data_IF_943124191894
#
_entry.id   IF_943124191894
#
_cell.length_a   1.000
_cell.length_b   1.000
_cell.length_c   1.000
_cell.angle_alpha   90.00
_cell.angle_beta   90.00
_cell.angle_gamma   90.00
#
_symmetry.space_group_name_H-M   'P 1'
#
loop_
_entity.id
_entity.type
_entity.pdbx_description
1 polymer ?
#
# COMPACT_ATOMS: atom_id res chain seq x y z
N UNK A 1 0.45 -28.11 65.57
CA UNK A 1 1.84 -28.27 66.26
C UNK A 1 2.53 -27.59 64.58
N UNK A 2 2.72 -26.51 64.96
CA UNK A 2 4.42 -25.99 64.93
C UNK A 2 5.10 -25.90 64.11
N UNK A 3 6.02 -24.84 63.27
CA UNK A 3 6.32 -23.28 63.59
C UNK A 3 7.27 -23.44 62.45
N UNK A 4 7.29 -21.95 62.05
CA UNK A 4 8.13 -22.00 60.28
C UNK A 4 9.86 -21.24 60.98
N UNK A 5 10.52 -21.54 59.54
CA UNK A 5 11.50 -20.32 59.43
C UNK A 5 10.76 -19.74 58.29
N UNK A 6 11.13 -18.28 58.21
CA UNK A 6 12.43 -17.92 58.07
C UNK A 6 13.27 -17.92 56.66
N UNK A 7 13.41 -16.42 56.08
CA UNK A 7 13.03 -15.41 55.84
C UNK A 7 13.44 -14.89 54.16
N UNK A 8 13.09 -13.64 53.71
CA UNK A 8 12.88 -12.37 54.36
C UNK A 8 12.32 -12.13 53.07
N UNK A 9 11.31 -10.53 53.27
CA UNK A 9 10.76 -9.82 52.26
C UNK A 9 12.46 -8.26 52.69
N UNK A 10 12.26 -7.44 51.18
CA UNK A 10 12.67 -6.50 51.25
C UNK A 10 12.40 -6.07 49.95
N UNK A 11 11.51 -4.86 49.21
CA UNK A 11 11.99 -3.80 48.73
C UNK A 11 13.10 -3.08 48.47
N UNK A 12 13.94 -2.88 47.48
CA UNK A 12 15.04 -1.88 47.52
C UNK A 12 14.89 -1.11 46.42
N UNK A 13 14.17 -0.03 46.35
CA UNK A 13 14.77 1.14 46.46
C UNK A 13 15.74 1.90 47.20
N UNK A 14 16.71 2.18 46.20
CA UNK A 14 17.94 3.21 47.19
C UNK A 14 18.49 4.22 45.84
N UNK A 15 17.86 5.50 46.01
CA UNK A 15 18.43 6.75 46.37
C UNK A 15 19.76 6.63 47.22
N UNK A 16 20.56 7.30 46.72
CA UNK A 16 21.79 7.38 47.26
C UNK A 16 21.93 9.26 47.37
N UNK A 17 21.43 9.60 48.46
CA UNK A 17 21.72 10.93 49.05
C UNK A 17 22.71 10.67 50.08
N UNK A 18 23.86 11.65 50.61
CA UNK A 18 24.77 11.26 51.83
C UNK A 18 24.20 11.85 52.78
N UNK A 19 23.83 11.25 54.12
CA UNK A 19 24.58 12.00 55.43
C UNK A 19 24.91 13.16 55.99
N UNK A 20 25.20 13.00 57.30
CA UNK A 20 25.47 13.80 58.21
C UNK A 20 24.72 15.07 58.72
N UNK A 21 24.69 15.44 60.10
CA UNK A 21 23.74 16.43 60.92
C UNK A 21 24.03 18.09 60.75
N UNK A 22 23.68 18.53 61.21
CA UNK A 22 23.80 19.37 62.48
C UNK A 22 22.21 20.19 62.55
N UNK A 23 21.92 20.82 64.10
CA UNK A 23 20.81 21.26 64.20
C UNK A 23 21.00 22.78 64.09
N UNK A 24 20.07 23.53 63.45
CA UNK A 24 19.76 25.14 64.33
C UNK A 24 18.64 25.59 63.84
N UNK A 25 17.53 26.18 64.09
CA UNK A 25 16.60 26.64 64.23
C UNK A 25 17.24 27.96 63.68
N UNK A 26 16.46 28.56 62.58
CA UNK A 26 17.17 29.86 62.01
C UNK A 26 16.10 29.91 60.62
N UNK A 27 14.71 30.17 60.81
CA UNK A 27 13.54 30.28 59.80
C UNK A 27 13.88 31.50 59.28
N UNK A 28 14.33 31.88 58.38
CA UNK A 28 14.50 33.42 57.62
C UNK A 28 13.26 33.27 57.00
N UNK A 29 12.82 34.83 57.23
CA UNK A 29 11.49 35.13 56.94
C UNK A 29 11.22 35.11 55.13
N UNK A 30 9.95 34.82 54.77
CA UNK A 30 9.98 34.38 53.53
C UNK A 30 10.22 35.55 52.49
N UNK A 31 10.60 36.87 52.49
CA UNK A 31 10.73 38.22 51.98
C UNK A 31 12.13 38.43 51.67
N UNK A 32 12.80 37.11 52.34
CA UNK A 32 14.17 37.69 51.77
C UNK A 32 14.91 36.20 51.08
N UNK A 33 13.48 35.66 49.92
CA UNK A 33 14.07 34.29 49.43
C UNK A 33 13.72 34.68 48.26
N UNK A 34 14.84 34.90 47.44
CA UNK A 34 15.28 34.71 45.90
C UNK A 34 13.55 34.45 44.85
N UNK A 35 13.64 35.37 44.67
CA UNK A 35 12.09 34.76 43.66
C UNK A 35 12.22 33.75 42.77
N UNK A 36 13.34 33.28 42.18
CA UNK A 36 13.81 32.05 41.52
C UNK A 36 13.43 30.80 42.16
N UNK A 37 13.22 31.04 43.23
CA UNK A 37 13.52 29.55 43.87
C UNK A 37 11.96 28.77 43.88
N UNK A 38 10.83 28.99 42.78
CA UNK A 38 9.79 28.33 42.38
C UNK A 38 9.73 27.18 41.32
N UNK A 39 10.47 26.25 41.53
CA UNK A 39 10.84 25.35 40.56
C UNK A 39 9.19 24.65 40.60
N UNK A 40 8.50 25.22 39.92
CA UNK A 40 7.41 24.38 38.83
C UNK A 40 8.14 23.86 37.95
N UNK A 41 7.43 22.96 38.02
CA UNK A 41 7.62 21.46 36.20
C UNK A 41 7.33 22.44 35.29
N UNK A 42 8.43 22.79 34.82
CA UNK A 42 7.72 23.32 33.03
C UNK A 42 7.33 22.24 32.73
N UNK A 43 5.51 23.18 32.61
CA UNK A 43 4.73 22.14 31.80
C UNK A 43 5.33 22.14 30.03
N UNK A 44 5.91 21.65 29.79
CA UNK A 44 6.40 21.70 28.08
C UNK A 44 4.76 21.32 27.40
N UNK A 45 4.07 22.58 27.63
CA UNK A 45 2.52 22.55 26.42
C UNK A 45 3.34 21.79 24.68
N UNK A 46 2.85 20.65 24.46
CA UNK A 46 2.70 19.97 23.31
C UNK A 46 2.25 20.83 22.39
N UNK A 47 2.93 21.40 21.49
CA UNK A 47 2.56 22.53 20.16
C UNK A 47 1.79 22.04 19.17
N UNK A 48 1.55 20.53 19.34
CA UNK A 48 0.44 19.81 18.40
C UNK A 48 -0.70 19.16 19.33
N UNK A 49 -1.80 19.61 19.21
CA UNK A 49 -2.72 19.39 19.29
C UNK A 49 -3.11 17.77 18.79
N UNK A 50 -2.34 17.65 17.40
CA UNK A 50 -3.50 16.24 16.40
C UNK A 50 -2.82 15.18 17.28
N UNK A 51 -3.70 13.96 17.22
CA UNK A 51 -3.28 13.09 17.49
C UNK A 51 -2.22 12.46 16.97
N UNK A 52 -1.39 11.46 17.65
CA UNK A 52 -0.35 10.93 16.87
C UNK A 52 -1.36 9.36 16.15
N UNK A 53 -1.11 10.33 14.60
CA UNK A 53 -1.75 8.61 14.12
C UNK A 53 -0.05 8.03 13.72
N UNK A 54 -0.17 6.60 13.37
CA UNK A 54 1.35 6.13 13.17
C UNK A 54 0.55 5.72 11.41
N UNK A 55 -0.17 5.72 10.77
CA UNK A 55 -0.05 5.03 9.57
C UNK A 55 -1.27 6.63 8.38
N UNK A 56 -0.79 7.53 8.16
CA UNK A 56 -1.91 8.84 7.42
C UNK A 56 -2.39 7.90 6.28
N UNK A 57 -1.82 6.71 5.99
CA UNK A 57 -2.50 6.41 3.97
C UNK A 57 -3.86 5.50 4.98
N UNK A 58 -3.31 4.23 6.06
CA UNK A 58 -4.24 3.60 6.36
C UNK A 58 -5.28 4.28 7.17
N UNK A 59 -4.95 5.31 7.88
CA UNK A 59 -6.18 6.08 8.56
C UNK A 59 -7.62 6.53 8.05
N UNK A 60 -7.09 6.73 6.39
CA UNK A 60 -8.09 7.71 5.43
C UNK A 60 -8.81 7.03 4.76
N UNK A 61 -10.16 7.41 5.51
CA UNK A 61 -11.12 6.39 5.07
C UNK A 61 -11.31 6.40 3.59
N UNK A 62 -11.79 5.01 2.81
CA UNK A 62 -12.59 4.73 1.81
C UNK A 62 -13.58 5.28 1.68
N UNK A 63 -14.00 5.91 0.37
CA UNK A 63 -15.21 6.58 -0.01
C UNK A 63 -15.69 5.48 -0.98
N UNK A 64 -17.25 5.07 -0.83
CA UNK A 64 -18.09 4.26 -1.69
C UNK A 64 -18.07 5.11 -2.70
N UNK A 65 -18.22 4.87 -4.02
CA UNK A 65 -19.45 5.55 -5.16
C UNK A 65 -20.81 4.88 -5.15
N UNK A 66 -21.75 5.60 -5.66
CA UNK A 66 -22.97 5.03 -5.04
C UNK A 66 -23.31 4.19 -5.92
N UNK A 67 -22.93 3.23 -6.95
CA UNK A 67 -22.99 2.00 -7.87
C UNK A 67 -21.70 0.66 -6.96
N UNK A 68 -21.08 0.93 -6.40
CA UNK A 68 -20.52 -0.24 -5.84
C UNK A 68 -20.69 -0.63 -4.43
N UNK A 69 -20.70 -1.60 -4.23
CA UNK A 69 -21.40 -2.17 -3.11
C UNK A 69 -19.83 -3.28 -2.50
N UNK A 70 -19.88 -3.17 -1.00
CA UNK A 70 -18.61 -3.61 -0.33
C UNK A 70 -19.07 -4.57 0.45
N UNK A 71 -18.66 -5.90 0.78
CA UNK A 71 -19.24 -7.14 1.80
C UNK A 71 -17.85 -7.18 1.96
N UNK A 72 -17.99 -7.69 3.78
CA UNK A 72 -16.70 -8.04 4.32
C UNK A 72 -17.01 -10.04 4.64
N UNK A 73 -16.68 -10.95 4.25
CA UNK A 73 -16.88 -12.11 4.63
C UNK A 73 -15.98 -12.60 5.09
N UNK A 74 -16.39 -12.87 5.93
CA UNK A 74 -15.45 -13.98 7.23
C UNK A 74 -15.24 -15.63 6.86
N UNK A 75 -14.08 -15.98 5.72
CA UNK A 75 -13.68 -17.32 5.84
C UNK A 75 -14.13 -18.32 6.89
N UNK A 76 -14.65 -19.60 7.03
CA UNK A 76 -14.63 -20.43 8.23
C UNK A 76 -13.00 -21.29 7.32
N UNK A 77 -12.48 -21.09 9.09
CA UNK A 77 -10.91 -22.04 9.21
C UNK A 77 -11.36 -22.79 8.20
N UNK A 78 -10.15 -23.31 6.65
CA UNK A 78 -10.37 -24.56 6.52
C UNK A 78 -9.54 -25.64 7.72
N UNK A 79 -10.72 -27.00 7.50
CA UNK A 79 -10.09 -27.65 8.44
C UNK A 79 -8.96 -28.68 7.97
N UNK A 80 -7.45 -28.44 8.56
CA UNK A 80 -6.69 -30.03 8.33
C UNK A 80 -5.85 -30.27 7.14
N UNK A 81 -4.59 -30.12 7.00
CA UNK A 81 -3.28 -30.50 6.17
C UNK A 81 -2.59 -30.96 7.38
N UNK A 82 -2.16 -31.85 7.69
CA UNK A 82 -1.03 -32.39 8.84
C UNK A 82 0.14 -31.70 9.34
N UNK A 83 0.54 -30.39 8.30
CA UNK A 83 2.16 -29.97 8.47
C UNK A 83 1.60 -28.49 8.49
N UNK A 84 0.70 -27.46 8.82
CA UNK A 84 0.60 -25.71 9.13
C UNK A 84 0.55 -25.47 10.17
N UNK A 85 1.27 -24.24 10.66
CA UNK A 85 1.04 -23.52 11.73
C UNK A 85 -0.34 -23.12 11.97
N UNK A 86 -0.75 -22.73 12.45
CA UNK A 86 -2.26 -21.94 12.80
C UNK A 86 -2.12 -21.14 11.96
N UNK A 87 -3.48 -21.79 10.98
CA UNK A 87 -3.93 -20.89 9.92
C UNK A 87 -5.19 -20.01 10.79
N UNK A 88 -5.05 -18.39 11.23
CA UNK A 88 -5.59 -17.53 11.52
C UNK A 88 -7.02 -17.41 10.81
N UNK A 89 -7.90 -17.14 11.01
CA UNK A 89 -9.46 -17.05 10.10
C UNK A 89 -9.01 -15.47 9.11
N UNK A 90 -8.89 -15.96 8.05
CA UNK A 90 -9.01 -14.43 7.08
C UNK A 90 -10.13 -14.25 6.73
N UNK A 91 -10.36 -12.65 6.35
CA UNK A 91 -11.45 -12.02 5.77
C UNK A 91 -11.29 -12.39 4.49
N UNK A 92 -12.35 -11.90 3.31
CA UNK A 92 -12.29 -11.58 2.31
C UNK A 92 -13.52 -10.52 2.10
N UNK A 93 -12.79 -9.54 1.73
CA UNK A 93 -13.18 -7.92 0.53
C UNK A 93 -13.88 -8.30 -0.26
N UNK A 94 -15.36 -8.46 -0.73
CA UNK A 94 -15.77 -8.21 -2.23
C UNK A 94 -16.14 -6.76 -2.60
N UNK A 95 -15.92 -6.61 -3.52
CA UNK A 95 -15.87 -5.33 -4.04
C UNK A 95 -17.07 -5.90 -5.48
N UNK A 96 -18.02 -5.34 -5.60
CA UNK A 96 -18.85 -5.26 -6.67
C UNK A 96 -19.29 -4.26 -7.46
N UNK A 97 -19.57 -3.91 -8.30
CA UNK A 97 -20.10 -2.76 -9.42
C UNK A 97 -20.38 -2.48 -10.77
N UNK A 98 -20.34 -1.62 -12.05
CA UNK A 98 -20.24 -1.59 -13.15
C UNK A 98 -19.70 -2.74 -13.75
N UNK A 99 -18.26 -2.38 -13.54
CA UNK A 99 -17.38 -3.01 -14.84
C UNK A 99 -17.22 -4.47 -14.34
N UNK A 100 -17.11 -4.89 -12.84
CA UNK A 100 -16.73 -6.65 -12.37
C UNK A 100 -17.15 -6.52 -10.80
N UNK A 101 -16.08 -7.78 -10.32
CA UNK A 101 -16.44 -7.78 -9.24
C UNK A 101 -14.86 -7.78 -8.86
N UNK A 102 -14.17 -7.85 -8.05
CA UNK A 102 -12.98 -8.26 -7.26
C UNK A 102 -12.94 -8.46 -5.34
N UNK A 103 -12.04 -9.40 -5.52
CA UNK A 103 -12.29 -10.24 -4.14
C UNK A 103 -10.58 -10.30 -3.31
N UNK A 104 -10.51 -9.63 -2.15
CA UNK A 104 -9.29 -8.94 -1.20
C UNK A 104 -8.98 -9.86 -0.27
N UNK A 105 -8.55 -10.79 -0.06
CA UNK A 105 -8.09 -11.33 1.49
C UNK A 105 -7.35 -10.32 2.42
N UNK A 106 -7.95 -10.12 3.46
CA UNK A 106 -7.52 -8.90 4.40
C UNK A 106 -7.18 -10.07 5.90
N UNK A 107 -5.76 -9.55 6.26
CA UNK A 107 -5.03 -10.63 7.08
C UNK A 107 -6.38 -10.47 8.25
N UNK A 108 -5.73 -11.20 9.87
CA UNK A 108 -7.07 -11.58 11.14
C UNK A 108 -6.91 -10.30 12.04
N UNK A 109 -5.90 -9.73 12.13
CA UNK A 109 -5.34 -8.22 12.91
C UNK A 109 -5.44 -7.18 12.12
N UNK A 110 -6.58 -6.79 10.98
CA UNK A 110 -7.41 -5.95 10.22
C UNK A 110 -8.54 -5.98 10.50
N UNK A 111 -9.29 -4.75 10.78
CA UNK A 111 -10.85 -5.05 11.25
C UNK A 111 -11.06 -3.50 10.16
N UNK A 112 -12.85 -3.00 9.53
CA UNK A 112 -12.88 -2.59 8.79
C UNK A 112 -14.38 -2.44 9.56
N UNK A 113 -14.53 -0.83 10.07
CA UNK A 113 -15.37 0.06 10.67
C UNK A 113 -16.47 0.78 8.96
N UNK A 114 -17.93 0.15 8.55
CA UNK A 114 -18.51 1.06 8.02
C UNK A 114 -19.30 1.90 8.55
N UNK A 115 -19.28 3.21 8.01
CA UNK A 115 -20.11 3.86 8.38
C UNK A 115 -21.23 4.25 7.12
N UNK A 116 -22.95 3.65 7.52
CA UNK A 116 -23.71 3.55 6.64
C UNK A 116 -24.32 5.25 6.12
N UNK A 117 -23.78 6.27 7.04
CA UNK A 117 -24.45 7.87 6.85
C UNK A 117 -23.46 8.36 5.37
N UNK A 118 -21.88 8.10 5.93
CA UNK A 118 -20.79 8.82 5.01
C UNK A 118 -20.79 8.28 4.15
N UNK A 119 -21.29 6.90 3.80
CA UNK A 119 -20.71 5.58 2.73
C UNK A 119 -19.15 5.56 2.58
N UNK A 120 -18.69 5.45 3.82
CA UNK A 120 -17.46 5.25 4.12
C UNK A 120 -16.80 4.17 4.94
N UNK A 121 -15.74 3.63 4.61
CA UNK A 121 -15.24 2.22 5.61
C UNK A 121 -13.64 3.16 5.98
N UNK A 122 -13.79 2.67 6.77
CA UNK A 122 -12.51 3.20 7.35
C UNK A 122 -11.57 1.87 7.94
N UNK A 123 -10.55 1.61 8.11
CA UNK A 123 -9.31 0.21 8.19
C UNK A 123 -8.60 1.13 9.55
N UNK A 124 -8.40 -0.11 10.55
CA UNK A 124 -7.49 -0.14 11.71
C UNK A 124 -6.70 -1.56 11.85
N UNK A 125 -5.84 -1.50 12.73
CA UNK A 125 -5.22 -2.69 12.97
C UNK A 125 -4.53 -2.95 14.53
N UNK A 126 -5.17 -4.27 15.46
CA UNK A 126 -4.50 -4.62 16.52
C UNK A 126 -3.91 -3.67 17.54
N UNK A 127 -2.54 -3.99 16.67
CA UNK A 127 -1.62 -3.25 17.24
C UNK A 127 -0.63 -2.17 16.26
N UNK A 128 -1.07 -0.63 16.42
CA UNK A 128 -0.47 0.21 15.85
C UNK A 128 1.38 -0.03 16.16
N UNK A 129 1.82 -0.45 17.20
CA UNK A 129 3.29 -0.04 17.17
C UNK A 129 3.62 -1.26 17.23
N UNK A 130 3.46 -2.36 16.33
CA UNK A 130 3.76 -3.16 15.84
C UNK A 130 4.50 -2.84 13.85
N UNK A 131 5.42 -3.17 13.12
CA UNK A 131 6.19 -2.62 12.10
C UNK A 131 5.18 -3.63 10.87
N UNK A 132 4.73 -5.22 11.37
CA UNK A 132 4.07 -5.50 10.59
C UNK A 132 2.70 -5.10 10.07
N UNK A 133 1.69 -5.29 10.90
CA UNK A 133 0.49 -4.81 11.09
C UNK A 133 0.57 -2.76 10.55
N UNK A 134 0.97 -2.24 10.68
CA UNK A 134 1.36 -0.68 11.00
C UNK A 134 1.52 -0.70 8.74
N UNK A 135 2.56 -1.75 8.45
CA UNK A 135 3.15 -1.58 6.78
C UNK A 135 2.02 -2.23 6.53
N UNK A 136 1.14 -3.35 6.53
CA UNK A 136 0.08 -3.77 6.17
C UNK A 136 -1.42 -3.03 5.92
N UNK A 137 -1.45 -2.08 7.00
CA UNK A 137 -2.72 -1.36 6.99
C UNK A 137 -2.76 0.01 5.68
N UNK A 138 -1.59 0.10 5.77
CA UNK A 138 -1.19 1.24 4.24
C UNK A 138 -1.56 0.56 3.57
N UNK A 139 -0.73 -0.92 3.14
CA UNK A 139 -1.20 -1.30 1.54
C UNK A 139 -2.49 -1.91 1.22
N UNK A 140 -2.85 -2.69 2.41
CA UNK A 140 -4.55 -2.93 2.18
C UNK A 140 -5.31 -1.85 1.92
N UNK A 141 -5.18 -0.73 2.71
CA UNK A 141 -5.77 0.16 2.53
C UNK A 141 -5.43 1.05 1.23
N UNK A 142 -4.49 0.38 0.57
CA UNK A 142 -4.13 1.58 -1.07
C UNK A 142 -4.88 0.61 -2.11
N UNK A 143 -4.81 -1.15 -1.82
CA UNK A 143 -5.25 -1.82 -2.72
C UNK A 143 -6.99 -1.91 -3.07
N UNK A 144 -7.56 -1.92 -1.37
CA UNK A 144 -9.07 -1.83 -1.79
C UNK A 144 -9.15 -0.24 -2.59
N UNK A 145 -8.80 0.78 -1.92
CA UNK A 145 -9.08 1.51 -3.24
C UNK A 145 -8.86 1.69 -4.23
N UNK A 146 -7.86 1.11 -4.79
CA UNK A 146 -7.21 0.60 -6.13
C UNK A 146 -8.59 -0.19 -7.28
N UNK A 147 -9.20 -1.22 -5.46
CA UNK A 147 -10.09 -2.04 -6.19
C UNK A 147 -11.63 -1.08 -6.63
N UNK A 148 -11.94 -0.25 -6.02
CA UNK A 148 -13.15 0.23 -5.61
C UNK A 148 -12.85 0.94 -6.71
N UNK A 149 -11.94 2.05 -7.12
CA UNK A 149 -11.83 2.66 -8.67
C UNK A 149 -11.61 1.80 -9.58
N UNK A 150 -11.49 0.73 -9.97
CA UNK A 150 -11.30 -0.77 -10.83
C UNK A 150 -12.34 -0.97 -11.11
N UNK A 151 -13.39 -1.36 -10.42
CA UNK A 151 -15.13 -1.81 -10.61
C UNK A 151 -15.75 -0.50 -10.85
N UNK A 152 -15.74 1.05 -10.53
CA UNK A 152 -16.24 1.37 -11.16
C UNK A 152 -16.19 2.40 -12.20
N UNK A 153 -14.30 3.07 -12.29
CA UNK A 153 -13.92 4.20 -13.22
C UNK A 153 -13.19 2.99 -14.59
N UNK A 154 -12.71 1.70 -13.94
CA UNK A 154 -11.39 1.18 -14.15
C UNK A 154 -10.05 1.53 -14.74
N UNK A 155 -9.23 0.87 -14.84
CA UNK A 155 -7.71 1.63 -14.60
C UNK A 155 -7.43 1.15 -16.46
N UNK A 156 -6.61 2.61 -16.68
CA UNK A 156 -6.10 2.60 -17.93
C UNK A 156 -4.62 2.57 -18.11
N UNK A 157 -3.99 2.22 -18.89
CA UNK A 157 -2.42 2.59 -19.12
C UNK A 157 -2.19 2.58 -20.80
N UNK A 158 -1.74 3.83 -21.01
CA UNK A 158 -1.41 4.79 -22.46
C UNK A 158 0.39 3.94 -23.00
N UNK A 159 -0.10 3.16 -23.74
CA UNK A 159 1.52 2.92 -24.30
C UNK A 159 1.76 4.11 -25.60
N UNK A 160 3.06 4.36 -25.32
CA UNK A 160 3.34 5.36 -26.64
C UNK A 160 4.41 4.86 -27.34
N UNK A 161 4.48 4.44 -28.85
CA UNK A 161 5.43 3.92 -29.28
C UNK A 161 6.41 5.31 -29.86
N UNK A 162 7.62 5.28 -29.56
CA UNK A 162 8.55 6.25 -30.43
C UNK A 162 9.29 5.66 -31.24
N UNK A 163 9.61 5.70 -32.40
CA UNK A 163 10.54 5.45 -33.29
C UNK A 163 10.02 5.22 -35.03
N UNK A 164 11.09 5.31 -35.77
CA UNK A 164 10.91 5.28 -37.20
C UNK A 164 10.28 3.86 -37.39
N UNK A 165 8.99 3.82 -38.11
CA UNK A 165 8.80 2.06 -38.45
C UNK A 165 7.82 1.48 -37.32
N UNK A 166 7.88 2.36 -35.88
CA UNK A 166 7.48 1.51 -34.68
C UNK A 166 5.60 1.35 -34.65
N UNK A 167 5.20 0.10 -34.57
CA UNK A 167 3.66 0.28 -34.86
C UNK A 167 3.58 -0.96 -33.54
N UNK A 168 2.29 -0.92 -33.49
CA UNK A 168 1.47 -1.81 -32.97
C UNK A 168 0.18 -2.18 -33.73
N UNK A 169 -0.63 -3.32 -33.73
CA UNK A 169 -1.60 -4.08 -33.95
C UNK A 169 -2.42 -5.36 -33.31
N UNK A 170 -3.55 -5.19 -32.97
CA UNK A 170 -4.15 -6.15 -32.23
C UNK A 170 -4.94 -7.05 -33.16
N UNK A 171 -4.39 -8.33 -32.92
CA UNK A 171 -4.61 -9.64 -34.14
C UNK A 171 -5.22 -10.46 -33.17
N UNK A 172 -6.39 -11.23 -33.34
CA UNK A 172 -7.29 -12.00 -32.50
C UNK A 172 -6.39 -14.02 -32.87
N UNK A 173 -5.22 -14.01 -33.67
CA UNK A 173 -4.69 -15.00 -33.30
C UNK A 173 -2.97 -14.26 -33.69
N UNK A 174 -2.01 -15.45 -32.57
CA UNK A 174 -0.65 -15.54 -32.90
C UNK A 174 -0.17 -16.41 -34.03
N UNK A 175 0.71 -16.38 -34.10
CA UNK A 175 1.66 -17.18 -35.18
C UNK A 175 2.40 -18.11 -34.39
N UNK A 176 3.13 -17.43 -33.75
CA UNK A 176 4.05 -17.67 -32.63
C UNK A 176 3.80 -18.54 -31.01
N UNK A 177 2.96 -17.86 -30.60
CA UNK A 177 2.16 -18.33 -29.34
C UNK A 177 0.90 -19.07 -29.34
N UNK A 178 0.40 -19.98 -28.50
CA UNK A 178 -0.69 -20.62 -28.44
C UNK A 178 -1.59 -19.53 -27.19
N UNK A 179 -2.96 -19.73 -27.47
CA UNK A 179 -3.55 -19.06 -26.61
C UNK A 179 -4.06 -19.79 -25.48
N UNK A 180 -3.76 -19.07 -24.15
CA UNK A 180 -3.61 -19.90 -23.05
C UNK A 180 -5.24 -19.49 -22.69
N UNK A 181 -6.41 -18.86 -23.16
CA UNK A 181 -8.02 -18.90 -23.23
C UNK A 181 -8.55 -18.32 -24.51
N UNK A 182 -9.63 -19.37 -24.59
CA UNK A 182 -10.23 -19.10 -25.59
C UNK A 182 -11.07 -17.74 -26.17
N UNK A 183 -10.56 -17.01 -27.55
CA UNK A 183 -10.63 -15.86 -27.60
C UNK A 183 -9.66 -14.52 -27.13
N UNK A 184 -8.72 -15.04 -26.35
CA UNK A 184 -7.28 -14.11 -26.28
C UNK A 184 -6.82 -13.53 -27.30
N UNK A 185 -7.35 -12.40 -27.65
CA UNK A 185 -6.41 -11.06 -28.01
C UNK A 185 -4.73 -11.08 -27.85
N UNK A 186 -3.92 -10.51 -28.88
CA UNK A 186 -2.59 -10.45 -29.38
C UNK A 186 -2.13 -8.92 -29.29
N UNK A 187 -1.19 -8.82 -28.73
CA UNK A 187 -0.85 -7.56 -29.37
C UNK A 187 0.95 -7.62 -30.05
N UNK A 188 0.28 -7.30 -31.52
CA UNK A 188 1.56 -7.60 -32.34
C UNK A 188 2.51 -6.52 -32.72
N UNK A 189 3.39 -6.73 -32.28
CA UNK A 189 4.64 -5.00 -31.77
C UNK A 189 5.47 -5.16 -33.14
N UNK A 190 5.68 -4.23 -34.12
CA UNK A 190 6.77 -3.85 -34.76
C UNK A 190 7.54 -3.10 -34.87
N UNK A 191 8.65 -3.28 -33.42
CA UNK A 191 9.61 -2.39 -33.38
C UNK A 191 11.01 -2.29 -33.26
N UNK A 192 11.02 -3.07 -34.61
CA UNK A 192 12.68 -2.59 -35.53
C UNK A 192 13.08 -4.04 -34.77
N UNK A 193 12.65 -5.21 -35.12
CA UNK A 193 12.87 -6.61 -34.86
C UNK A 193 12.74 -7.28 -36.39
N UNK A 194 13.12 -8.59 -36.69
CA UNK A 194 13.13 -8.98 -37.94
C UNK A 194 11.60 -9.86 -38.05
N UNK A 195 11.21 -9.93 -36.87
CA UNK A 195 9.90 -10.24 -37.32
C UNK A 195 9.14 -10.08 -36.21
N UNK A 196 7.46 -9.88 -36.15
CA UNK A 196 6.76 -9.42 -35.09
C UNK A 196 6.83 -10.17 -33.73
N UNK A 197 6.80 -9.26 -32.78
CA UNK A 197 6.58 -9.84 -31.29
C UNK A 197 5.19 -9.68 -30.79
N UNK A 198 4.81 -11.00 -30.70
CA UNK A 198 3.07 -11.19 -30.14
C UNK A 198 3.28 -11.12 -28.63
N UNK A 199 2.06 -10.83 -28.25
CA UNK A 199 1.73 -10.87 -26.76
C UNK A 199 0.59 -11.10 -26.41
N UNK A 200 -0.07 -12.02 -25.65
CA UNK A 200 -1.61 -12.33 -24.85
C UNK A 200 -1.82 -11.43 -24.34
N UNK A 201 -2.89 -11.23 -24.67
CA UNK A 201 -3.55 -9.93 -23.77
C UNK A 201 -4.13 -10.76 -22.34
N UNK A 202 -3.37 -10.47 -21.26
CA UNK A 202 -4.14 -11.12 -19.97
C UNK A 202 -5.78 -11.07 -19.83
N UNK A 203 -6.10 -12.40 -19.17
CA UNK A 203 -8.07 -12.31 -18.24
C UNK A 203 -8.26 -11.01 -18.16
N UNK A 204 -9.27 -10.42 -18.25
CA UNK A 204 -10.26 -9.30 -17.74
C UNK A 204 -9.07 -7.80 -18.15
N UNK A 205 -7.98 -7.90 -19.43
CA UNK A 205 -7.47 -6.90 -19.79
C UNK A 205 -8.16 -6.46 -20.97
N UNK A 206 -8.36 -5.35 -21.52
CA UNK A 206 -9.13 -4.95 -23.08
C UNK A 206 -7.79 -4.44 -23.83
N UNK A 207 -7.09 -4.92 -24.67
CA UNK A 207 -6.33 -4.12 -25.46
C UNK A 207 -7.38 -3.07 -26.71
N UNK A 208 -6.66 -1.68 -26.59
CA UNK A 208 -6.94 -1.37 -27.94
C UNK A 208 -6.16 -0.12 -28.60
N UNK A 209 -5.83 -0.13 -30.20
CA UNK A 209 -5.02 1.03 -30.75
C UNK A 209 -5.86 2.01 -31.46
N UNK A 210 -6.19 2.75 -30.78
CA UNK A 210 -6.95 4.17 -31.39
C UNK A 210 -5.92 5.11 -32.47
N UNK A 211 -4.86 4.61 -32.45
CA UNK A 211 -3.41 4.69 -33.17
C UNK A 211 -2.27 4.12 -33.53
N UNK A 212 -1.59 3.63 -34.52
CA UNK A 212 -1.18 2.53 -35.01
C UNK A 212 0.55 2.88 -33.73
N UNK A 213 0.53 4.00 -33.39
CA UNK A 213 1.46 4.34 -32.21
C UNK A 213 0.84 4.56 -31.01
N UNK A 214 -0.15 3.70 -30.78
CA UNK A 214 -0.44 4.14 -29.11
C UNK A 214 -1.38 2.90 -29.11
N UNK A 215 -1.23 2.50 -27.77
CA UNK A 215 -1.69 1.31 -27.64
C UNK A 215 -2.38 1.91 -26.52
N UNK A 216 -3.82 1.82 -25.93
CA UNK A 216 -4.28 1.69 -24.47
C UNK A 216 -5.27 0.41 -24.54
N UNK A 217 -4.90 0.37 -23.44
CA UNK A 217 -5.15 -0.96 -22.25
C UNK A 217 -6.03 -0.77 -21.08
N UNK A 218 -6.85 -1.19 -21.30
CA UNK A 218 -8.61 -1.10 -19.51
C UNK A 218 -7.98 -2.09 -19.30
N UNK A 219 -8.75 -2.19 -17.95
CA UNK A 219 -8.80 -3.36 -17.45
C UNK A 219 -9.36 -2.91 -15.59
N UNK A 220 -10.45 -4.03 -14.97
CA UNK A 220 -10.60 -3.72 -13.54
C UNK A 220 -9.44 -3.85 -12.45
N UNK A 221 -8.45 -4.97 -13.16
CA UNK A 221 -7.44 -4.75 -12.09
C UNK A 221 -6.16 -3.51 -12.27
N UNK A 222 -5.68 -3.16 -11.63
CA UNK A 222 -4.42 -2.09 -11.53
C UNK A 222 -3.12 -2.90 -12.17
N UNK A 223 -2.88 -3.71 -11.13
CA UNK A 223 -1.54 -4.29 -10.95
C UNK A 223 -1.60 -5.45 -12.36
N UNK A 224 -2.54 -6.06 -12.73
CA UNK A 224 -2.62 -6.70 -14.13
C UNK A 224 -2.29 -5.68 -15.64
N UNK A 225 -2.98 -4.47 -15.70
CA UNK A 225 -2.79 -3.58 -16.44
C UNK A 225 -1.30 -3.20 -16.35
N UNK A 226 -0.93 -2.68 -15.52
CA UNK A 226 0.58 -1.84 -15.06
C UNK A 226 1.59 -3.04 -14.98
N UNK A 227 1.39 -4.07 -15.09
CA UNK A 227 2.00 -5.23 -14.87
C UNK A 227 2.71 -5.98 -17.00
N UNK A 228 1.44 -5.66 -17.39
CA UNK A 228 1.27 -6.12 -18.88
C UNK A 228 1.63 -5.08 -19.82
N UNK A 229 1.51 -3.29 -19.40
CA UNK A 229 2.07 -2.28 -20.29
C UNK A 229 3.80 -2.74 -19.50
N UNK A 230 4.00 -3.24 -18.84
CA UNK A 230 5.60 -3.22 -18.26
C UNK A 230 6.16 -4.17 -19.26
N UNK A 231 6.15 -5.39 -19.02
CA UNK A 231 6.06 -6.52 -20.27
C UNK A 231 6.23 -6.09 -21.64
N UNK A 232 5.17 -5.30 -22.27
CA UNK A 232 5.16 -4.75 -23.93
C UNK A 232 6.37 -3.92 -23.68
N UNK A 233 6.99 -3.11 -22.99
CA UNK A 233 7.86 -1.62 -22.67
C UNK A 233 9.35 -2.77 -22.30
N UNK A 234 9.10 -3.87 -21.86
CA UNK A 234 10.49 -4.53 -22.03
C UNK A 234 11.27 -4.92 -22.81
N UNK A 235 10.06 -5.50 -24.41
CA UNK A 235 10.97 -5.12 -25.70
C UNK A 235 11.56 -4.30 -26.66
N UNK A 236 11.30 -3.32 -25.66
CA UNK A 236 11.79 -1.75 -26.22
C UNK A 236 11.67 -0.57 -24.86
N UNK A 237 12.53 -0.37 -24.05
CA UNK A 237 12.98 0.33 -23.61
C UNK A 237 13.52 1.46 -23.81
N UNK A 238 12.80 2.79 -23.61
CA UNK A 238 13.35 4.08 -23.82
C UNK A 238 14.82 4.44 -23.93
N UNK A 239 16.03 5.07 -25.45
CA UNK A 239 17.17 5.05 -25.37
C UNK A 239 16.81 6.30 -25.17
N UNK A 240 18.17 6.73 -23.75
CA UNK A 240 18.34 8.29 -23.85
C UNK A 240 19.17 8.74 -24.46
N UNK A 241 19.40 8.73 -25.98
CA UNK A 241 19.41 9.79 -26.70
C UNK A 241 18.99 10.07 -28.11
N UNK A 242 17.76 9.67 -28.77
CA UNK A 242 16.96 10.06 -29.48
C UNK A 242 15.64 9.57 -28.52
N UNK A 243 15.11 9.07 -27.58
CA UNK A 243 13.78 8.71 -26.78
C UNK A 243 13.33 7.65 -27.61
N UNK A 244 14.00 6.86 -28.64
CA UNK A 244 12.94 5.91 -29.17
C UNK A 244 12.82 4.80 -28.33
N UNK A 245 11.68 4.03 -28.54
CA UNK A 245 11.51 2.91 -27.37
C UNK A 245 9.69 3.17 -27.13
N UNK A 246 9.43 2.89 -26.10
CA UNK A 246 7.94 2.47 -25.52
C UNK A 246 8.08 2.89 -24.60
N UNK A 247 7.05 4.10 -24.36
CA UNK A 247 6.85 5.08 -22.41
C UNK A 247 5.31 4.27 -22.37
N UNK A 248 5.35 4.17 -21.08
CA UNK A 248 4.17 4.32 -20.10
C UNK A 248 3.43 5.64 -19.67
N UNK A 249 2.29 5.45 -19.86
CA UNK A 249 1.44 6.70 -19.73
C UNK A 249 2.47 8.49 -19.85
N UNK A 250 2.53 9.04 -18.97
CA UNK A 250 3.36 10.43 -19.19
C UNK A 250 4.91 10.64 -19.02
N UNK A 251 5.22 8.91 -18.72
CA UNK A 251 7.14 8.45 -18.62
C UNK A 251 7.71 9.33 -19.55
N UNK A 252 8.81 9.88 -19.28
CA UNK A 252 10.15 10.95 -20.13
C UNK A 252 11.18 10.61 -19.68
N UNK A 253 11.66 10.50 -20.72
CA UNK A 253 13.35 9.79 -20.68
C UNK A 253 14.46 11.42 -20.68
N UNK A 254 15.68 11.68 -19.21
CA UNK A 254 16.25 12.18 -20.00
C UNK A 254 17.39 12.30 -20.95
N UNK A 255 17.85 13.15 -22.43
CA UNK A 255 17.89 13.04 -23.24
C UNK A 255 19.48 13.79 -22.89
N UNK A 256 20.40 12.79 -23.54
CA UNK A 256 21.70 13.25 -23.57
C UNK A 256 22.35 13.52 -24.58
N UNK A 257 22.93 15.06 -24.98
CA UNK A 257 23.48 15.38 -26.15
C UNK A 257 24.80 14.73 -26.37
N UNK A 258 24.14 15.07 -28.12
CA UNK A 258 25.59 14.06 -28.63
C UNK A 258 26.96 14.76 -28.38
N UNK A 259 27.87 13.86 -27.83
CA UNK A 259 29.35 14.68 -27.98
C UNK A 259 29.60 14.66 -29.68
N UNK A 260 29.08 16.15 -29.71
CA UNK A 260 29.96 16.58 -31.05
C UNK A 260 31.54 16.86 -30.96
N UNK A 261 32.23 16.19 -31.95
CA UNK A 261 33.71 15.90 -31.69
C UNK A 261 34.45 17.18 -33.19
#
# INVERSE_FOLDING_TARGET
MARPMCRNGSSRALRSIFDTSRTNDAAVPTFLAPAFARGSPAQTSSFSTTSQCRSKIGRAPLSLPPEVTFTVMQMPSKGQGMNISRQEPESVAEITGPRGKMSVTIPPYMSIFGNEESRTQTLSVLDEKDKRQRTMWGTIRADLQNHILGVSEGHTAILRLVGVGYRATIEDKAVTKQPEYPGQKFVSLKVGYSHPIELGVPQGVVASTPQATRILLEGVEKEVVMQFAAEIKQWRRPEPYKGKGIFVNDEQIKLKAKKIK
#
